data_IF_043503544067
#
_entry.id   IF_043503544067
#
_cell.length_a   1.000
_cell.length_b   1.000
_cell.length_c   1.000
_cell.angle_alpha   90.00
_cell.angle_beta   90.00
_cell.angle_gamma   90.00
#
_symmetry.space_group_name_H-M   'P 1'
#
loop_
_entity.id
_entity.type
_entity.pdbx_description
1 polymer ?
#
# COMPACT_ATOMS: atom_id res chain seq x y z
N UNK A 1 -25.10 -39.09 19.58
CA UNK A 1 -25.25 -37.76 19.67
C UNK A 1 -24.47 -36.92 19.20
N UNK A 2 -24.75 -36.04 17.93
CA UNK A 2 -23.28 -35.45 17.19
C UNK A 2 -22.78 -34.74 17.80
N UNK A 3 -21.68 -34.35 18.66
CA UNK A 3 -21.15 -32.99 19.09
C UNK A 3 -21.14 -32.24 18.11
N UNK A 4 -22.05 -31.36 17.96
CA UNK A 4 -22.33 -29.59 17.51
C UNK A 4 -20.52 -29.00 17.70
N UNK A 5 -19.72 -29.44 17.07
CA UNK A 5 -18.52 -28.47 17.58
C UNK A 5 -19.09 -26.51 17.42
N UNK A 6 -19.13 -26.24 17.94
CA UNK A 6 -19.10 -24.72 18.61
C UNK A 6 -18.31 -23.70 17.84
N UNK A 7 -18.20 -23.48 17.19
CA UNK A 7 -17.14 -22.53 16.58
C UNK A 7 -17.70 -21.30 16.62
N UNK A 8 -17.06 -20.26 17.90
CA UNK A 8 -17.68 -19.14 17.98
C UNK A 8 -16.26 -18.16 17.09
N UNK A 9 -16.96 -16.94 16.40
CA UNK A 9 -15.43 -16.66 16.39
C UNK A 9 -15.31 -15.20 16.50
N UNK A 10 -14.31 -14.49 17.00
CA UNK A 10 -13.97 -13.17 17.24
C UNK A 10 -14.34 -12.26 16.05
N UNK A 11 -15.00 -11.19 16.20
CA UNK A 11 -15.18 -10.04 15.25
C UNK A 11 -14.80 -8.59 15.81
N UNK A 12 -13.77 -8.14 15.38
CA UNK A 12 -13.10 -6.79 15.76
C UNK A 12 -13.83 -5.84 14.80
N UNK A 13 -13.71 -4.47 15.12
CA UNK A 13 -13.41 -3.39 14.63
C UNK A 13 -12.83 -2.27 14.92
N UNK A 14 -12.45 -1.51 13.74
CA UNK A 14 -12.00 -0.31 13.63
C UNK A 14 -12.52 0.84 12.23
N UNK A 15 -12.13 2.01 12.48
CA UNK A 15 -12.64 3.18 11.66
C UNK A 15 -11.86 4.03 11.28
N UNK A 16 -12.25 4.74 9.87
CA UNK A 16 -11.20 5.65 10.09
C UNK A 16 -11.14 6.91 10.77
N UNK A 17 -9.85 6.93 10.85
CA UNK A 17 -9.74 8.15 12.22
C UNK A 17 -9.42 9.62 11.74
N UNK A 18 -10.63 10.49 12.79
CA UNK A 18 -10.81 11.53 12.18
C UNK A 18 -10.86 12.34 13.11
N UNK A 19 -10.24 14.04 13.00
CA UNK A 19 -10.77 14.79 13.69
C UNK A 19 -12.04 15.44 13.84
N UNK A 20 -12.66 15.25 14.79
CA UNK A 20 -14.23 15.68 14.33
C UNK A 20 -14.51 16.78 14.97
N UNK A 21 -15.20 17.65 14.50
CA UNK A 21 -15.95 18.71 15.41
C UNK A 21 -17.72 18.72 15.00
N UNK A 22 -18.24 19.55 16.25
CA UNK A 22 -19.77 19.47 15.79
C UNK A 22 -20.49 18.53 16.70
N UNK A 23 -21.42 18.34 16.59
CA UNK A 23 -22.51 17.18 17.56
C UNK A 23 -22.86 15.77 16.64
N UNK A 24 -23.34 14.60 17.61
CA UNK A 24 -23.35 13.69 16.49
C UNK A 24 -24.65 13.78 15.39
N UNK A 25 -25.65 14.75 15.27
CA UNK A 25 -26.45 15.27 14.49
C UNK A 25 -26.04 16.15 13.48
N UNK A 26 -24.90 16.83 13.59
CA UNK A 26 -24.32 17.95 12.70
C UNK A 26 -22.58 17.93 13.30
N UNK A 27 -21.80 17.01 12.27
CA UNK A 27 -20.53 17.07 12.67
C UNK A 27 -19.92 17.12 11.30
N UNK A 28 -18.23 17.50 11.12
CA UNK A 28 -17.64 17.47 10.18
C UNK A 28 -15.93 16.88 10.39
N UNK A 29 -15.11 16.26 9.63
CA UNK A 29 -14.10 16.08 10.01
C UNK A 29 -13.01 16.96 9.45
N UNK A 30 -11.89 17.90 10.49
CA UNK A 30 -11.35 19.10 9.96
C UNK A 30 -10.09 18.18 9.69
N UNK A 31 -9.19 16.96 9.54
CA UNK A 31 -8.03 16.31 9.31
C UNK A 31 -8.78 14.73 9.64
N UNK A 32 -8.14 13.81 8.82
CA UNK A 32 -7.48 12.70 9.07
C UNK A 32 -6.47 12.06 10.45
N UNK A 33 -6.28 11.25 10.71
CA UNK A 33 -5.89 11.05 12.19
C UNK A 33 -5.34 9.89 12.14
N UNK A 34 -5.80 9.37 10.82
CA UNK A 34 -5.27 7.34 10.99
C UNK A 34 -6.28 6.78 10.98
N UNK A 35 -6.76 5.46 12.00
CA UNK A 35 -7.14 4.86 12.59
C UNK A 35 -7.66 5.25 13.77
N UNK A 36 -9.56 5.03 14.30
CA UNK A 36 -9.65 4.98 15.17
C UNK A 36 -11.00 4.08 15.94
N UNK A 37 -11.08 3.75 17.27
CA UNK A 37 -12.17 2.54 17.02
C UNK A 37 -11.66 1.38 17.20
N UNK A 38 -10.42 1.20 17.71
CA UNK A 38 -9.58 -0.14 17.58
C UNK A 38 -10.14 -0.94 18.53
N UNK A 39 -10.55 -2.27 18.70
CA UNK A 39 -10.52 -3.47 19.23
C UNK A 39 -9.23 -4.54 18.98
N UNK A 40 -8.45 -4.22 18.10
CA UNK A 40 -6.76 -4.47 18.17
C UNK A 40 -6.02 -3.89 18.23
N UNK A 41 -5.47 -4.57 19.17
CA UNK A 41 -3.89 -3.67 19.72
C UNK A 41 -3.36 -3.01 18.61
N UNK A 42 -3.49 -3.33 17.50
CA UNK A 42 -3.24 -2.27 15.68
C UNK A 42 -3.81 -3.30 14.75
N UNK A 43 -4.21 -2.73 13.68
CA UNK A 43 -4.65 -2.91 12.64
C UNK A 43 -3.73 -4.04 11.83
N UNK A 44 -4.21 -5.65 11.34
CA UNK A 44 -3.18 -6.17 10.83
C UNK A 44 -2.82 -5.88 9.59
N UNK A 45 -1.21 -6.62 9.46
CA UNK A 45 -0.40 -5.68 8.43
C UNK A 45 -0.93 -5.77 6.99
N UNK A 46 -1.65 -7.45 6.96
CA UNK A 46 -2.02 -8.11 5.76
C UNK A 46 -3.14 -6.83 4.89
N UNK A 47 -4.35 -6.76 6.13
CA UNK A 47 -4.99 -5.71 6.21
C UNK A 47 -4.60 -4.26 5.77
N UNK A 48 -4.05 -3.59 6.62
CA UNK A 48 -2.85 -2.64 5.69
C UNK A 48 -2.25 -1.99 4.64
N UNK A 49 -1.89 -3.29 4.08
CA UNK A 49 -1.17 -3.74 2.69
C UNK A 49 -2.75 -3.78 2.34
N UNK A 50 -3.94 -4.54 1.78
CA UNK A 50 -4.87 -4.37 1.33
C UNK A 50 -5.66 -3.08 1.04
N UNK A 51 -6.09 -1.78 2.21
CA UNK A 51 -6.13 -0.74 2.66
C UNK A 51 -5.30 0.02 1.68
N UNK A 52 -3.90 0.19 1.47
CA UNK A 52 -3.39 0.67 0.91
C UNK A 52 -3.33 0.58 -0.33
N UNK A 53 -3.33 -0.78 -1.03
CA UNK A 53 -3.85 -0.91 -2.35
C UNK A 53 -4.80 -0.90 -2.87
N UNK A 54 -5.50 0.63 -1.88
CA UNK A 54 -6.69 0.72 -2.72
C UNK A 54 -7.90 -0.39 -3.07
N UNK A 55 -7.77 -1.80 -2.14
CA UNK A 55 -8.74 -2.73 -2.46
C UNK A 55 -9.92 -2.78 -1.70
N UNK A 56 -9.86 -1.70 -0.57
CA UNK A 56 -11.25 -1.36 0.38
C UNK A 56 -11.76 0.22 -0.69
N UNK A 57 -11.28 0.88 -1.57
CA UNK A 57 -11.35 2.17 -1.67
C UNK A 57 -12.76 2.30 -2.52
N UNK A 58 -13.63 3.12 -2.44
CA UNK A 58 -14.47 3.30 -3.62
C UNK A 58 -13.51 4.69 -4.08
N UNK A 59 -14.27 4.88 -5.67
CA UNK A 59 -13.24 5.55 -6.59
C UNK A 59 -13.98 7.17 -5.91
N UNK A 60 -12.60 8.40 -6.16
CA UNK A 60 -13.06 9.30 -6.09
C UNK A 60 -14.24 9.95 -6.75
N UNK A 61 -15.02 11.10 -6.07
CA UNK A 61 -16.67 11.24 -6.20
C UNK A 61 -17.31 10.25 -6.03
N UNK A 62 -17.19 9.18 -5.69
CA UNK A 62 -18.36 8.17 -6.11
C UNK A 62 -19.10 8.76 -4.81
N UNK A 63 -18.48 8.42 -3.18
CA UNK A 63 -19.46 9.37 -2.36
C UNK A 63 -20.32 10.49 -2.22
N UNK A 64 -19.88 10.80 -3.06
CA UNK A 64 -20.31 12.74 -3.46
C UNK A 64 -21.99 11.87 -4.64
N UNK A 65 -21.34 11.50 -5.26
CA UNK A 65 -22.16 11.00 -5.99
C UNK A 65 -23.74 10.49 -5.54
N UNK A 66 -23.18 8.88 -4.36
CA UNK A 66 -24.28 8.48 -3.85
C UNK A 66 -24.98 9.36 -3.18
N UNK A 67 -24.90 10.89 -2.79
CA UNK A 67 -25.47 11.47 -1.84
C UNK A 67 -25.95 12.33 -2.87
N UNK A 68 -25.68 12.67 -4.20
CA UNK A 68 -26.55 13.33 -5.41
C UNK A 68 -27.66 12.29 -5.91
N UNK A 69 -27.75 11.19 -5.48
CA UNK A 69 -28.50 10.28 -6.38
C UNK A 69 -29.33 9.73 -4.92
N UNK A 70 -29.14 10.05 -3.93
CA UNK A 70 -30.03 10.18 -2.87
C UNK A 70 -31.11 11.25 -2.78
N UNK A 71 -30.20 12.54 -2.97
CA UNK A 71 -31.45 13.54 -3.15
C UNK A 71 -32.11 13.90 -4.08
N UNK A 72 -31.78 13.12 -5.02
CA UNK A 72 -32.39 13.25 -6.54
C UNK A 72 -33.47 12.00 -6.34
N UNK A 73 -33.54 10.80 -5.26
CA UNK A 73 -34.89 10.20 -5.04
C UNK A 73 -35.80 10.68 -3.95
N UNK A 74 -35.36 11.80 -3.29
CA UNK A 74 -36.34 12.08 -2.41
C UNK A 74 -35.74 11.75 -0.82
N UNK A 75 -34.37 10.41 -0.99
CA UNK A 75 -34.14 9.68 0.17
C UNK A 75 -33.13 11.02 1.11
N UNK A 76 -33.73 11.06 2.55
CA UNK A 76 -32.74 11.74 3.79
C UNK A 76 -31.40 11.03 3.86
N UNK A 77 -31.42 10.65 3.79
CA UNK A 77 -30.01 8.91 4.32
C UNK A 77 -29.66 8.49 2.96
N UNK A 78 -28.34 8.37 2.60
CA UNK A 78 -27.97 7.60 1.63
C UNK A 78 -27.52 6.32 2.27
N UNK A 79 -27.82 5.10 1.60
CA UNK A 79 -27.43 3.64 1.77
C UNK A 79 -25.99 3.44 2.04
N UNK A 80 -25.36 3.19 3.30
CA UNK A 80 -23.63 2.84 2.97
C UNK A 80 -23.49 2.00 1.46
N UNK A 81 -22.54 2.23 0.60
CA UNK A 81 -21.78 0.86 -0.16
C UNK A 81 -20.90 0.17 0.95
N UNK A 82 -20.74 -1.16 1.45
CA UNK A 82 -20.04 -2.08 1.50
C UNK A 82 -19.33 -2.87 0.58
N UNK A 83 -17.94 -2.83 0.87
CA UNK A 83 -16.99 -3.92 0.41
C UNK A 83 -16.50 -4.55 1.11
N UNK A 84 -16.51 -6.12 0.70
CA UNK A 84 -15.81 -7.02 1.28
C UNK A 84 -15.01 -7.98 0.95
N UNK A 85 -13.94 -8.38 1.60
CA UNK A 85 -13.06 -9.29 0.90
C UNK A 85 -12.11 -10.19 2.09
N UNK A 86 -11.28 -11.16 1.65
CA UNK A 86 -10.85 -12.14 2.35
C UNK A 86 -9.66 -11.20 1.90
N UNK A 87 -8.37 -11.43 2.89
CA UNK A 87 -6.78 -10.91 2.88
C UNK A 87 -6.03 -11.76 3.48
N UNK A 88 -4.88 -12.23 2.42
CA UNK A 88 -4.00 -13.34 3.08
C UNK A 88 -2.69 -12.98 2.79
N UNK A 89 -1.76 -13.15 3.71
CA UNK A 89 -0.10 -13.20 3.56
C UNK A 89 0.54 -13.80 5.03
N UNK A 90 1.27 -14.79 4.07
CA UNK A 90 1.80 -15.88 4.57
C UNK A 90 0.90 -16.73 6.12
N UNK A 91 1.13 -16.90 7.30
CA UNK A 91 -0.33 -17.23 8.06
C UNK A 91 -0.72 -16.80 8.31
N UNK A 92 -0.70 -15.04 8.15
CA UNK A 92 -1.98 -14.26 8.51
C UNK A 92 -3.32 -14.34 7.53
N UNK A 93 -4.34 -14.78 7.67
CA UNK A 93 -5.29 -14.26 7.15
C UNK A 93 -6.93 -13.78 7.75
N UNK A 94 -7.27 -13.38 7.12
CA UNK A 94 -8.94 -12.82 7.58
C UNK A 94 -9.35 -12.62 6.92
N UNK A 95 -11.15 -12.33 6.95
CA UNK A 95 -12.55 -11.77 6.03
C UNK A 95 -12.27 -10.33 6.57
N UNK A 96 -13.03 -9.50 5.70
CA UNK A 96 -12.86 -8.11 6.40
C UNK A 96 -14.26 -7.61 5.51
N UNK A 97 -15.12 -6.45 6.26
CA UNK A 97 -15.79 -5.61 5.43
C UNK A 97 -16.17 -4.28 5.95
N UNK A 98 -16.00 -3.76 4.72
CA UNK A 98 -15.74 -2.22 4.86
C UNK A 98 -16.89 -2.11 4.97
N UNK A 99 -17.64 -0.90 5.47
CA UNK A 99 -18.90 0.39 5.60
C UNK A 99 -18.59 1.30 5.36
N UNK A 100 -18.90 1.48 4.22
CA UNK A 100 -18.51 3.33 3.59
C UNK A 100 -19.82 4.10 3.48
N UNK A 101 -19.10 5.42 4.22
CA UNK A 101 -20.51 6.41 4.38
C UNK A 101 -19.93 7.76 4.05
N UNK A 102 -20.86 8.77 3.40
CA UNK A 102 -20.75 9.77 3.12
C UNK A 102 -20.45 11.04 4.81
N UNK A 103 -19.41 11.49 4.82
CA UNK A 103 -19.06 12.37 5.66
C UNK A 103 -18.76 13.77 5.34
N UNK A 104 -18.38 14.89 6.32
CA UNK A 104 -18.18 16.34 5.12
C UNK A 104 -17.30 16.24 5.88
N UNK A 105 -15.88 17.35 5.46
CA UNK A 105 -15.06 17.99 5.54
C UNK A 105 -15.02 19.65 6.37
N UNK A 106 -14.15 20.34 6.51
CA UNK A 106 -14.63 21.23 7.37
C UNK A 106 -14.95 22.47 6.26
N UNK A 107 -14.72 22.09 5.35
CA UNK A 107 -14.52 22.86 3.85
C UNK A 107 -16.22 22.45 3.17
N UNK A 108 -17.19 21.62 3.96
CA UNK A 108 -18.19 21.21 3.46
C UNK A 108 -18.17 20.15 2.27
N UNK A 109 -17.26 19.70 2.13
CA UNK A 109 -17.03 18.93 1.20
C UNK A 109 -17.39 17.74 1.13
N UNK A 110 -18.07 16.78 0.37
CA UNK A 110 -17.93 14.76 0.69
C UNK A 110 -17.26 14.18 0.95
N UNK A 111 -16.62 13.45 2.04
CA UNK A 111 -15.64 12.52 2.09
C UNK A 111 -16.59 11.01 2.58
N UNK A 112 -15.11 10.36 1.91
CA UNK A 112 -15.80 8.41 2.40
C UNK A 112 -14.54 8.30 3.56
N UNK A 113 -15.60 7.96 4.12
CA UNK A 113 -15.00 7.34 5.91
C UNK A 113 -15.71 6.01 6.03
N UNK A 114 -14.96 5.44 6.87
CA UNK A 114 -14.82 3.60 6.53
C UNK A 114 -15.21 3.19 7.91
N UNK A 115 -15.87 2.23 8.05
CA UNK A 115 -15.77 1.55 9.57
C UNK A 115 -16.03 -0.09 9.36
N UNK A 116 -14.91 -0.58 9.51
CA UNK A 116 -14.66 -2.12 9.20
C UNK A 116 -14.68 -2.68 10.14
N UNK A 117 -15.47 -4.43 9.51
CA UNK A 117 -15.64 -5.29 10.58
C UNK A 117 -14.21 -6.45 9.78
N UNK A 118 -13.67 -7.39 10.67
CA UNK A 118 -13.25 -8.53 10.57
C UNK A 118 -12.91 -9.44 11.61
N UNK A 119 -13.00 -10.36 10.93
CA UNK A 119 -12.14 -12.01 11.52
C UNK A 119 -11.04 -12.35 11.32
N UNK A 120 -10.31 -12.94 12.02
CA UNK A 120 -9.55 -14.61 11.59
C UNK A 120 -9.95 -15.42 10.90
N UNK A 121 -8.83 -15.88 9.43
CA UNK A 121 -9.12 -16.69 8.95
C UNK A 121 -10.36 -16.37 7.78
N UNK A 122 -10.06 -17.38 6.28
CA UNK A 122 -11.24 -17.65 5.43
C UNK A 122 -12.03 -18.18 5.50
N UNK A 123 -13.00 -17.93 4.65
CA UNK A 123 -14.20 -18.73 4.73
C UNK A 123 -15.62 -17.46 5.26
N UNK A 124 -14.96 -16.75 6.17
CA UNK A 124 -15.84 -15.90 7.30
C UNK A 124 -16.90 -15.10 6.85
N UNK A 125 -16.20 -14.33 5.53
CA UNK A 125 -17.86 -13.12 5.40
C UNK A 125 -18.96 -13.72 5.24
N UNK A 126 -19.30 -15.01 4.79
CA UNK A 126 -20.90 -15.35 5.27
C UNK A 126 -21.17 -14.83 6.53
N UNK A 127 -20.41 -15.27 7.83
CA UNK A 127 -20.46 -15.42 9.31
C UNK A 127 -21.01 -13.85 9.82
N UNK A 128 -19.50 -13.10 9.27
CA UNK A 128 -19.81 -11.71 9.33
C UNK A 128 -20.77 -11.13 8.53
N UNK A 129 -21.83 -11.26 7.66
CA UNK A 129 -22.79 -10.64 6.71
C UNK A 129 -24.22 -10.74 7.91
N UNK A 130 -23.53 -11.89 8.27
CA UNK A 130 -25.27 -12.58 8.97
C UNK A 130 -25.04 -11.59 10.63
N UNK A 131 -24.05 -11.66 10.83
CA UNK A 131 -23.74 -10.82 12.18
C UNK A 131 -23.88 -9.16 11.45
N UNK A 132 -23.57 -8.87 11.48
CA UNK A 132 -23.89 -7.57 10.30
C UNK A 132 -24.73 -7.32 10.49
N UNK A 133 -25.69 -7.76 9.26
CA UNK A 133 -27.34 -7.39 9.17
C UNK A 133 -28.08 -8.17 10.11
N UNK A 134 -28.11 -8.94 10.84
CA UNK A 134 -29.22 -9.59 11.77
C UNK A 134 -28.75 -9.03 13.55
N UNK A 135 -27.59 -8.82 13.72
CA UNK A 135 -27.08 -8.43 15.32
C UNK A 135 -26.72 -7.25 15.39
N UNK A 136 -25.71 -6.77 14.03
CA UNK A 136 -25.52 -5.35 14.85
C UNK A 136 -25.92 -4.65 14.08
N UNK A 137 -27.16 -4.99 13.60
CA UNK A 137 -28.55 -3.64 12.84
C UNK A 137 -27.97 -2.90 11.66
N UNK A 138 -26.57 -3.24 10.96
CA UNK A 138 -26.12 -2.75 10.07
C UNK A 138 -25.26 -1.18 10.29
N UNK A 139 -24.12 -1.97 11.35
CA UNK A 139 -23.89 -0.36 11.81
C UNK A 139 -22.70 0.33 10.81
N UNK A 140 -23.02 1.83 10.57
CA UNK A 140 -22.31 2.58 9.74
C UNK A 140 -20.72 3.27 10.94
N UNK A 141 -20.69 4.00 9.93
CA UNK A 141 -20.01 4.94 10.43
C UNK A 141 -20.19 5.96 11.76
N UNK A 142 -19.38 6.26 13.09
CA UNK A 142 -20.06 7.32 13.59
C UNK A 142 -18.77 7.38 14.59
N UNK A 143 -17.95 8.93 14.55
CA UNK A 143 -17.05 8.97 15.37
C UNK A 143 -17.44 9.48 16.36
N UNK A 144 -18.01 9.44 17.53
CA UNK A 144 -18.49 9.47 18.64
C UNK A 144 -18.50 8.15 19.12
N UNK A 145 -18.49 6.96 18.43
CA UNK A 145 -18.80 5.56 19.09
C UNK A 145 -17.17 5.60 19.61
N UNK A 146 -17.01 5.05 20.76
CA UNK A 146 -15.97 4.72 21.16
C UNK A 146 -15.97 3.13 21.76
N UNK A 147 -14.88 2.83 20.60
CA UNK A 147 -14.29 1.17 21.18
C UNK A 147 -12.54 1.58 21.72
N UNK A 148 -12.58 0.17 22.29
CA UNK A 148 -11.19 -0.10 23.19
C UNK A 148 -10.75 -1.28 22.91
N UNK A 149 -9.33 -1.59 22.83
CA UNK A 149 -8.62 -3.07 22.61
C UNK A 149 -9.36 -4.30 23.42
N UNK A 150 -10.12 -5.26 22.63
CA UNK A 150 -10.37 -5.96 23.60
C UNK A 150 -12.56 -6.01 23.49
N UNK A 151 -12.91 -5.26 22.73
CA UNK A 151 -14.13 -4.63 22.87
C UNK A 151 -14.68 -5.44 21.65
N UNK A 152 -14.59 -6.84 21.20
CA UNK A 152 -14.79 -7.16 20.08
C UNK A 152 -16.25 -7.82 20.36
N UNK A 153 -16.72 -8.26 18.70
CA UNK A 153 -18.26 -9.10 19.12
C UNK A 153 -17.50 -9.94 19.46
N UNK A 154 -18.34 -11.47 20.05
CA UNK A 154 -18.16 -12.98 19.74
C UNK A 154 -19.47 -13.35 18.47
N UNK A 155 -19.42 -14.14 17.85
CA UNK A 155 -20.83 -14.97 17.06
C UNK A 155 -20.44 -16.14 17.21
N UNK A 156 -21.35 -16.54 17.62
CA UNK A 156 -21.61 -18.54 17.17
C UNK A 156 -21.79 -18.69 15.66
N UNK A 157 -21.22 -19.17 15.00
CA UNK A 157 -21.19 -19.38 13.73
C UNK A 157 -22.32 -20.63 13.45
N UNK A 158 -22.57 -20.82 14.29
CA UNK A 158 -23.73 -22.16 14.52
C UNK A 158 -24.92 -21.73 14.24
N UNK A 159 -25.37 -19.79 14.03
CA UNK A 159 -26.46 -19.14 13.93
C UNK A 159 -26.61 -19.07 12.54
N UNK A 160 -25.07 -19.40 11.55
CA UNK A 160 -25.47 -18.87 10.33
C UNK A 160 -26.10 -19.27 10.03
N UNK A 161 -27.33 -19.12 8.83
CA UNK A 161 -27.99 -20.32 8.09
C UNK A 161 -27.09 -20.54 6.56
N UNK A 162 -26.86 -21.46 6.04
CA UNK A 162 -26.78 -21.70 4.54
C UNK A 162 -27.56 -20.97 3.68
N UNK A 163 -27.18 -20.16 2.81
CA UNK A 163 -27.41 -19.20 1.86
C UNK A 163 -27.11 -19.79 0.77
N UNK A 164 -28.33 -20.24 -0.03
CA UNK A 164 -28.48 -20.25 -1.19
C UNK A 164 -29.44 -19.50 -2.09
N UNK A 165 -28.53 -19.22 -3.69
CA UNK A 165 -29.48 -18.04 -4.14
C UNK A 165 -30.73 -19.40 -4.50
N UNK A 166 -31.90 -18.91 -4.57
CA UNK A 166 -33.25 -19.13 -4.87
C UNK A 166 -33.22 -20.19 -6.45
N UNK A 167 -33.20 -20.92 -6.69
CA UNK A 167 -33.69 -21.34 -8.57
C UNK A 167 -34.42 -20.61 -8.57
N UNK A 168 -35.40 -20.03 -8.48
CA UNK A 168 -36.54 -19.54 -8.82
C UNK A 168 -36.06 -18.15 -9.60
N UNK A 169 -34.88 -17.53 -9.02
CA UNK A 169 -34.24 -16.17 -9.35
C UNK A 169 -33.50 -16.57 -11.01
N UNK A 170 -33.81 -16.89 -11.87
CA UNK A 170 -33.35 -17.07 -12.93
C UNK A 170 -31.96 -15.82 -13.52
N UNK A 171 -32.41 -15.02 -13.18
CA UNK A 171 -31.83 -13.76 -13.97
C UNK A 171 -30.14 -13.86 -12.61
N UNK A 172 -30.30 -14.17 -11.67
CA UNK A 172 -29.09 -14.19 -10.81
C UNK A 172 -28.19 -15.51 -11.02
N UNK A 173 -29.42 -16.70 -11.30
CA UNK A 173 -28.46 -17.69 -11.93
C UNK A 173 -27.42 -17.69 -12.98
N UNK A 174 -28.43 -17.32 -13.44
CA UNK A 174 -27.85 -17.31 -14.92
C UNK A 174 -26.43 -15.98 -14.90
N UNK A 175 -25.69 -15.48 -13.91
CA UNK A 175 -24.90 -14.66 -13.95
C UNK A 175 -24.01 -15.65 -13.56
N UNK A 176 -23.76 -17.00 -12.40
CA UNK A 176 -23.16 -17.82 -12.74
C UNK A 176 -22.54 -18.14 -13.66
N UNK A 177 -23.44 -18.91 -14.80
CA UNK A 177 -22.70 -19.33 -16.28
C UNK A 177 -22.30 -18.33 -17.10
N UNK A 178 -22.17 -17.18 -16.55
CA UNK A 178 -20.89 -16.10 -17.38
C UNK A 178 -19.65 -16.46 -17.56
N UNK A 179 -19.03 -16.11 -18.43
CA UNK A 179 -17.65 -16.05 -18.52
C UNK A 179 -16.58 -15.61 -18.13
N UNK A 180 -17.41 -14.54 -17.65
CA UNK A 180 -16.76 -13.16 -17.89
C UNK A 180 -15.59 -13.01 -16.16
N UNK A 181 -15.06 -12.70 -15.98
CA UNK A 181 -13.90 -12.86 -14.69
C UNK A 181 -14.55 -12.00 -13.80
N UNK A 182 -15.22 -10.97 -13.62
CA UNK A 182 -16.06 -9.79 -12.81
C UNK A 182 -17.51 -10.26 -13.46
N UNK A 183 -18.36 -9.95 -11.95
CA UNK A 183 -19.91 -10.65 -12.62
C UNK A 183 -20.38 -8.93 -12.18
N UNK A 184 -20.73 -8.47 -13.11
CA UNK A 184 -21.29 -6.68 -12.87
C UNK A 184 -23.14 -7.25 -12.79
N UNK A 185 -23.63 -7.34 -11.87
CA UNK A 185 -25.09 -7.60 -11.72
C UNK A 185 -25.41 -6.19 -12.18
N UNK A 186 -27.00 -6.23 -12.77
CA UNK A 186 -27.44 -5.00 -13.19
C UNK A 186 -28.75 -4.47 -11.88
N UNK A 187 -28.16 -3.13 -12.09
CA UNK A 187 -28.80 -2.33 -11.28
C UNK A 187 -30.53 -2.88 -11.20
N UNK A 188 -31.01 -3.09 -12.39
CA UNK A 188 -32.60 -3.34 -12.72
C UNK A 188 -32.86 -4.98 -11.78
N UNK A 189 -31.68 -5.86 -11.42
CA UNK A 189 -31.94 -7.09 -10.46
C UNK A 189 -31.98 -6.47 -9.09
N UNK A 190 -32.87 -7.50 -8.41
CA UNK A 190 -32.75 -6.79 -7.13
C UNK A 190 -31.72 -8.06 -6.54
N UNK A 191 -30.85 -7.28 -6.04
CA UNK A 191 -29.51 -8.18 -5.49
C UNK A 191 -30.09 -8.14 -3.38
N UNK A 192 -29.88 -9.18 -3.21
CA UNK A 192 -29.38 -8.72 -1.70
C UNK A 192 -27.86 -8.85 -1.38
N UNK A 193 -27.58 -8.71 0.13
CA UNK A 193 -26.17 -8.85 0.11
C UNK A 193 -25.48 -10.13 0.31
N UNK A 194 -26.22 -11.31 0.70
CA UNK A 194 -26.06 -12.61 0.70
C UNK A 194 -25.95 -13.34 -0.79
N UNK A 195 -26.43 -12.60 -2.00
CA UNK A 195 -26.09 -12.84 -3.23
C UNK A 195 -25.12 -13.12 -3.91
N UNK A 196 -24.77 -11.25 -3.66
CA UNK A 196 -22.96 -11.02 -4.19
C UNK A 196 -22.22 -11.77 -3.38
N UNK A 197 -22.50 -12.12 -1.89
CA UNK A 197 -20.91 -12.94 -1.63
C UNK A 197 -21.77 -14.42 -1.94
N UNK A 198 -22.77 -14.72 -2.46
CA UNK A 198 -22.75 -16.47 -2.77
C UNK A 198 -22.23 -16.28 -4.24
N UNK A 199 -22.75 -15.22 -5.22
CA UNK A 199 -21.75 -15.28 -6.43
C UNK A 199 -20.18 -15.00 -6.76
N UNK A 200 -20.05 -14.27 -5.89
CA UNK A 200 -17.97 -14.01 -5.34
C UNK A 200 -17.82 -15.34 -5.00
N UNK A 201 -18.50 -16.14 -4.14
CA UNK A 201 -17.94 -16.87 -3.45
C UNK A 201 -17.56 -18.47 -4.89
N UNK A 202 -18.71 -18.70 -5.40
CA UNK A 202 -18.76 -19.36 -6.84
C UNK A 202 -17.86 -19.30 -7.67
N UNK A 203 -17.86 -18.05 -8.30
CA UNK A 203 -17.04 -17.05 -9.09
C UNK A 203 -15.78 -16.90 -8.84
N UNK A 204 -14.90 -17.40 -7.83
CA UNK A 204 -13.44 -17.22 -7.58
C UNK A 204 -12.92 -18.66 -7.94
N UNK A 205 -11.57 -18.44 -8.72
CA UNK A 205 -10.68 -19.67 -9.01
C UNK A 205 -10.49 -20.10 -7.68
N UNK A 206 -9.75 -21.27 -7.89
CA UNK A 206 -9.35 -21.95 -6.64
C UNK A 206 -8.61 -21.36 -5.91
N UNK A 207 -7.73 -20.67 -6.42
CA UNK A 207 -6.53 -20.22 -5.66
C UNK A 207 -7.07 -18.26 -5.51
N UNK A 208 -7.96 -18.02 -5.48
CA UNK A 208 -8.63 -16.82 -5.26
C UNK A 208 -9.42 -16.75 -3.80
N UNK A 209 -9.01 -15.48 -3.73
CA UNK A 209 -9.55 -14.86 -2.16
C UNK A 209 -10.91 -14.30 -2.93
N UNK A 210 -12.46 -14.40 -1.89
CA UNK A 210 -12.79 -13.97 -2.04
C UNK A 210 -13.40 -11.98 -2.11
N UNK A 211 -13.52 -11.72 -2.88
CA UNK A 211 -13.90 -10.12 -3.15
C UNK A 211 -14.90 -9.63 -3.80
N UNK A 212 -15.76 -8.60 -3.42
CA UNK A 212 -17.21 -8.58 -3.80
C UNK A 212 -17.83 -6.55 -2.90
N UNK A 213 -18.21 -6.22 -4.13
CA UNK A 213 -19.03 -4.71 -3.56
C UNK A 213 -19.93 -4.34 -3.76
N UNK A 214 -21.12 -4.48 -2.98
CA UNK A 214 -22.17 -3.91 -2.76
C UNK A 214 -23.09 -2.69 -2.66
N UNK A 215 -23.72 -2.30 -3.27
CA UNK A 215 -24.39 -0.61 -3.78
C UNK A 215 -22.97 0.28 -3.96
N UNK A 216 -22.45 0.31 -5.01
CA UNK A 216 -21.16 0.93 -5.12
C UNK A 216 -21.66 1.91 -6.37
N UNK A 217 -20.97 3.18 -6.01
CA UNK A 217 -21.17 4.27 -7.11
C UNK A 217 -20.11 3.99 -8.04
N UNK A 218 -18.55 3.84 -7.61
CA UNK A 218 -17.53 3.32 -8.29
C UNK A 218 -16.58 3.06 -7.32
N UNK A 219 -15.42 2.14 -7.84
CA UNK A 219 -14.17 1.46 -7.52
C UNK A 219 -12.65 1.79 -8.17
N UNK A 220 -11.88 2.40 -6.93
CA UNK A 220 -10.94 2.25 -7.16
C UNK A 220 -10.14 1.46 -7.92
N UNK A 221 -10.15 0.05 -8.09
CA UNK A 221 -10.02 -1.16 -8.68
C UNK A 221 -10.53 -2.23 -8.73
N UNK A 222 -11.89 -1.87 -9.67
CA UNK A 222 -13.08 -2.82 -10.19
C UNK A 222 -12.92 -4.12 -10.90
N UNK A 223 -11.30 -4.93 -10.77
CA UNK A 223 -11.11 -5.49 -11.37
C UNK A 223 -10.87 -6.55 -10.86
N UNK A 224 -10.44 -6.01 -9.21
CA UNK A 224 -10.10 -7.38 -8.27
C UNK A 224 -11.19 -7.56 -7.24
N UNK A 225 -12.70 -7.77 -7.99
CA UNK A 225 -14.02 -7.97 -7.34
C UNK A 225 -14.38 -9.06 -8.62
N UNK A 226 -14.70 -10.25 -7.88
CA UNK A 226 -15.57 -11.57 -8.24
C UNK A 226 -16.91 -11.02 -9.03
N UNK A 227 -17.51 -9.82 -7.70
CA UNK A 227 -18.87 -9.46 -8.23
C UNK A 227 -18.79 -8.40 -7.70
N UNK A 228 -19.69 -7.22 -8.28
CA UNK A 228 -20.00 -5.86 -7.93
C UNK A 228 -21.44 -5.77 -8.10
N UNK A 229 -22.28 -5.23 -7.34
CA UNK A 229 -23.47 -4.65 -7.34
C UNK A 229 -23.66 -3.54 -7.78
N UNK A 230 -23.79 -2.55 -8.38
CA UNK A 230 -23.93 -0.84 -8.77
C UNK A 230 -24.98 0.13 -7.36
N UNK A 231 -25.15 0.84 -6.92
CA UNK A 231 -26.17 1.48 -6.72
C UNK A 231 -26.81 2.46 -7.49
N UNK A 232 -26.14 2.55 -8.81
CA UNK A 232 -27.30 2.89 -10.30
C UNK A 232 -27.04 2.68 -11.14
N UNK A 233 -28.09 2.72 -12.21
CA UNK A 233 -27.44 2.73 -13.39
C UNK A 233 -26.54 3.41 -14.06
N UNK A 234 -26.50 4.69 -13.68
CA UNK A 234 -25.05 5.39 -13.71
C UNK A 234 -23.73 4.50 -13.16
N UNK A 235 -23.69 4.21 -12.17
CA UNK A 235 -22.11 3.45 -11.63
C UNK A 235 -22.12 2.14 -12.28
N UNK A 236 -22.95 1.39 -12.76
CA UNK A 236 -23.52 0.12 -13.78
C UNK A 236 -22.29 0.73 -15.16
N UNK A 237 -22.53 1.25 -15.39
CA UNK A 237 -22.54 1.87 -17.13
C UNK A 237 -21.04 1.80 -16.76
N UNK A 238 -20.80 3.07 -15.96
CA UNK A 238 -19.08 3.73 -15.09
C UNK A 238 -18.16 2.51 -14.90
N UNK A 239 -18.54 1.65 -14.21
CA UNK A 239 -18.09 0.25 -13.71
C UNK A 239 -17.51 -0.86 -14.77
N UNK A 240 -18.61 -1.10 -15.60
CA UNK A 240 -18.61 -1.75 -16.73
C UNK A 240 -17.34 -1.10 -17.99
N UNK A 241 -17.41 0.19 -18.01
CA UNK A 241 -16.34 1.12 -19.01
C UNK A 241 -14.64 0.90 -18.04
N UNK A 242 -14.80 0.80 -17.07
CA UNK A 242 -13.77 1.17 -16.34
C UNK A 242 -13.25 -0.44 -16.28
N UNK A 243 -13.59 -1.44 -16.35
CA UNK A 243 -12.84 -2.72 -15.87
C UNK A 243 -12.66 -3.39 -18.03
N UNK A 244 -13.68 -2.81 -18.67
CA UNK A 244 -12.90 -3.06 -19.57
C UNK A 244 -11.92 -2.54 -20.22
N UNK A 245 -11.78 -0.74 -19.74
CA UNK A 245 -10.69 -0.02 -19.75
C UNK A 245 -9.66 -0.42 -19.40
N UNK A 246 -9.59 -1.66 -18.35
CA UNK A 246 -8.43 -2.23 -17.18
C UNK A 246 -7.13 -2.97 -18.10
N UNK A 247 -6.65 -1.94 -19.23
CA UNK A 247 -5.13 -2.82 -20.00
C UNK A 247 -4.27 -2.34 -19.10
N UNK A 248 -3.48 -3.16 -18.80
CA UNK A 248 -2.29 -3.09 -17.75
C UNK A 248 -2.18 -2.66 -16.19
N UNK A 249 -3.35 -4.01 -15.68
CA UNK A 249 -3.03 -3.58 -14.38
C UNK A 249 -1.87 -4.17 -13.47
N UNK A 250 -1.28 -3.46 -12.68
CA UNK A 250 0.05 -3.61 -12.02
C UNK A 250 -1.00 -4.90 -10.52
N UNK A 251 -0.39 -5.85 -11.23
CA UNK A 251 -0.50 -6.79 -10.06
C UNK A 251 0.08 -6.09 -8.85
N UNK A 252 -0.93 -6.63 -7.46
CA UNK A 252 -0.77 -6.31 -6.37
C UNK A 252 0.53 -6.61 -5.53
N UNK A 253 1.45 -5.50 -5.02
CA UNK A 253 2.94 -6.08 -4.10
C UNK A 253 2.07 -6.59 -2.73
N UNK A 254 2.74 -7.45 -2.20
CA UNK A 254 2.98 -8.28 -1.03
C UNK A 254 3.54 -7.42 -0.25
N UNK A 255 3.65 -7.34 0.97
CA UNK A 255 4.07 -6.30 1.90
C UNK A 255 5.15 -4.81 1.54
N UNK A 256 3.27 -4.20 0.84
CA UNK A 256 3.96 -2.67 0.28
C UNK A 256 3.62 -1.80 0.95
N UNK A 257 3.00 -1.85 2.11
CA UNK A 257 2.79 -1.11 2.79
C UNK A 257 3.65 -0.89 4.18
N UNK A 258 3.87 -1.73 4.96
CA UNK A 258 5.26 -2.15 5.59
C UNK A 258 6.05 -1.10 5.55
N UNK A 259 7.00 -1.45 3.91
CA UNK A 259 8.31 -0.85 3.08
C UNK A 259 7.63 0.43 2.65
N UNK A 260 6.53 1.25 2.24
CA UNK A 260 6.33 2.66 2.47
C UNK A 260 6.21 3.78 3.42
N UNK A 261 5.88 2.61 4.64
CA UNK A 261 5.40 2.99 6.15
C UNK A 261 7.15 3.22 6.34
N UNK A 262 8.18 2.49 6.29
CA UNK A 262 9.57 2.59 6.51
C UNK A 262 10.10 3.46 6.12
N UNK A 263 10.40 3.66 4.35
CA UNK A 263 10.23 4.80 4.01
C UNK A 263 9.74 5.97 4.45
N UNK A 264 8.84 6.41 4.28
CA UNK A 264 7.99 7.70 4.93
C UNK A 264 8.31 8.10 6.40
N UNK A 265 8.70 6.95 6.88
CA UNK A 265 8.92 7.25 8.21
C UNK A 265 10.32 7.69 8.34
N UNK A 266 11.34 7.05 7.68
CA UNK A 266 12.88 7.32 7.45
C UNK A 266 12.80 8.64 7.17
N UNK A 267 12.42 9.28 6.15
CA UNK A 267 12.21 10.83 5.30
C UNK A 267 11.44 11.23 6.45
N UNK A 268 10.54 11.26 6.91
CA UNK A 268 9.79 12.25 8.14
C UNK A 268 11.14 12.53 9.46
N UNK A 269 11.49 11.66 10.09
CA UNK A 269 12.35 11.69 11.21
C UNK A 269 13.99 11.08 11.11
N UNK A 270 15.17 11.38 11.66
CA UNK A 270 16.21 11.02 11.35
C UNK A 270 16.33 9.67 12.46
N UNK A 271 15.21 9.17 12.81
CA UNK A 271 15.64 7.94 13.48
C UNK A 271 15.61 6.61 12.83
N UNK A 272 16.37 5.67 12.63
CA UNK A 272 16.48 4.48 11.88
C UNK A 272 16.10 3.42 13.30
N UNK A 273 15.26 2.46 12.55
CA UNK A 273 15.05 1.40 13.66
C UNK A 273 15.21 -0.08 13.34
N UNK A 274 15.69 -0.71 13.60
CA UNK A 274 15.82 -2.22 12.73
C UNK A 274 14.62 -2.59 11.85
N UNK A 275 13.41 -2.46 12.67
CA UNK A 275 12.53 -3.02 11.88
C UNK A 275 11.98 -2.17 10.35
N UNK A 276 12.05 -0.95 10.76
CA UNK A 276 12.10 0.18 9.76
C UNK A 276 13.35 -0.45 8.75
N UNK A 277 14.14 -0.36 8.50
CA UNK A 277 15.37 -1.17 8.02
C UNK A 277 14.91 -2.66 7.23
N UNK A 278 14.12 -3.35 8.61
CA UNK A 278 14.19 -5.13 7.60
C UNK A 278 13.09 -4.81 6.93
N UNK A 279 11.82 -3.98 6.79
CA UNK A 279 10.73 -4.07 5.81
C UNK A 279 11.79 -3.76 4.42
N UNK A 280 12.34 -2.58 4.36
CA UNK A 280 13.04 -2.76 2.98
C UNK A 280 14.13 -3.57 2.62
N UNK A 281 15.26 -4.45 3.30
CA UNK A 281 15.93 -5.67 3.10
C UNK A 281 15.09 -6.27 2.71
N UNK A 282 13.57 -6.93 3.14
CA UNK A 282 13.11 -7.81 2.69
C UNK A 282 12.21 -7.67 1.36
N UNK A 283 12.12 -6.54 1.30
CA UNK A 283 11.69 -6.32 -0.27
C UNK A 283 12.66 -5.92 -1.28
N UNK A 284 13.63 -5.75 -0.64
CA UNK A 284 15.37 -5.79 -1.68
C UNK A 284 15.28 -6.52 -2.03
N UNK A 285 14.97 -8.00 -1.59
CA UNK A 285 15.22 -9.75 -1.45
C UNK A 285 14.37 -10.55 -2.43
N UNK A 286 12.99 -9.61 -2.37
CA UNK A 286 12.07 -10.22 -3.45
C UNK A 286 12.04 -9.34 -4.80
N UNK A 287 13.30 -9.94 -5.10
CA UNK A 287 13.29 -8.56 -6.90
C UNK A 287 12.35 -9.25 -7.83
N UNK A 288 11.81 -10.11 -7.60
CA UNK A 288 10.27 -10.77 -9.00
C UNK A 288 9.13 -9.61 -8.15
N UNK A 289 9.01 -9.33 -6.71
CA UNK A 289 7.94 -8.32 -6.73
C UNK A 289 8.53 -6.77 -6.51
N UNK A 290 9.59 -6.43 -6.69
CA UNK A 290 10.25 -5.40 -5.77
C UNK A 290 11.15 -4.90 -6.87
N UNK A 291 10.84 -4.86 -8.74
CA UNK A 291 11.60 -4.66 -9.51
C UNK A 291 11.65 -3.18 -9.52
N UNK A 292 12.65 -2.37 -10.09
CA UNK A 292 12.95 -0.57 -10.24
C UNK A 292 11.31 -0.34 -10.62
N UNK A 293 10.16 -0.75 -11.37
CA UNK A 293 9.12 0.07 -11.71
C UNK A 293 8.16 0.33 -10.40
N UNK A 294 8.31 -1.21 -9.70
CA UNK A 294 7.12 -1.37 -8.37
C UNK A 294 8.25 0.04 -7.51
N UNK A 295 9.28 0.06 -7.00
CA UNK A 295 9.99 0.87 -6.18
C UNK A 295 9.37 2.27 -7.01
N UNK A 296 9.18 3.05 -8.41
CA UNK A 296 9.56 3.96 -8.73
C UNK A 296 7.56 4.10 -8.43
N UNK A 297 7.17 3.81 -9.37
CA UNK A 297 5.55 3.78 -9.71
C UNK A 297 5.25 3.48 -8.25
N UNK A 298 4.82 2.26 -7.49
CA UNK A 298 4.23 2.04 -5.99
C UNK A 298 4.64 2.84 -4.87
N UNK A 299 5.93 2.61 -4.73
CA UNK A 299 6.58 2.70 -3.73
C UNK A 299 6.88 4.61 -3.34
N UNK A 300 7.86 5.19 -4.44
CA UNK A 300 8.18 6.56 -4.04
C UNK A 300 7.15 7.87 -5.20
N UNK A 301 6.47 6.94 -6.02
CA UNK A 301 6.02 8.27 -6.28
C UNK A 301 4.17 8.57 -5.26
N UNK A 302 4.03 7.77 -4.42
CA UNK A 302 3.00 7.89 -3.66
C UNK A 302 3.51 8.79 -3.10
N UNK A 303 4.99 8.78 -2.69
CA UNK A 303 5.15 9.86 -1.46
C UNK A 303 6.10 11.07 -1.98
N UNK A 304 5.80 11.39 -3.01
CA UNK A 304 5.73 12.39 -4.03
C UNK A 304 7.58 12.46 -4.55
N UNK A 305 7.83 11.45 -4.72
CA UNK A 305 9.65 11.42 -5.14
C UNK A 305 9.72 12.72 -6.20
N UNK A 306 8.60 13.09 -7.15
CA UNK A 306 8.53 13.61 -8.52
C UNK A 306 8.71 15.34 -7.78
N UNK A 307 8.75 15.71 -6.34
CA UNK A 307 8.71 16.84 -6.09
C UNK A 307 10.08 16.90 -5.35
N UNK A 308 10.56 16.24 -4.74
CA UNK A 308 11.97 15.73 -4.21
C UNK A 308 12.88 15.93 -4.94
N UNK A 309 12.65 15.71 -6.37
CA UNK A 309 13.82 15.73 -7.07
C UNK A 309 14.00 17.30 -7.72
N UNK A 310 12.69 17.96 -7.44
CA UNK A 310 12.82 19.66 -7.96
C UNK A 310 13.50 20.56 -6.62
N UNK A 311 14.35 21.39 -6.76
CA UNK A 311 15.43 22.15 -6.50
C UNK A 311 14.55 23.11 -5.17
N UNK A 312 12.97 23.11 -5.41
CA UNK A 312 12.00 23.84 -4.49
C UNK A 312 12.25 23.32 -3.78
N UNK A 313 11.84 22.20 -3.54
CA UNK A 313 11.38 21.37 -2.43
C UNK A 313 12.46 21.15 -1.41
N UNK A 314 13.24 21.70 -0.37
CA UNK A 314 14.24 20.98 0.36
C UNK A 314 14.20 20.82 1.80
N UNK A 315 12.75 20.35 1.65
CA UNK A 315 12.53 20.04 3.33
C UNK A 315 13.41 18.95 3.69
N UNK A 316 13.88 18.51 4.70
CA UNK A 316 14.22 17.76 5.25
C UNK A 316 13.69 16.64 4.89
N UNK A 317 12.94 16.51 4.84
CA UNK A 317 11.67 15.08 4.62
C UNK A 317 11.92 14.59 3.10
N UNK A 318 11.72 15.76 2.03
CA UNK A 318 12.55 15.58 0.68
C UNK A 318 13.81 15.64 0.47
N UNK A 319 14.80 15.41 0.65
CA UNK A 319 16.31 15.41 0.84
C UNK A 319 16.04 13.91 1.46
N UNK A 320 15.81 13.22 2.74
CA UNK A 320 15.82 12.27 3.08
C UNK A 320 15.28 11.05 2.17
N UNK A 321 14.03 11.43 1.18
CA UNK A 321 13.33 10.69 0.46
C UNK A 321 13.91 10.37 -0.83
N UNK A 322 14.84 11.27 -0.96
CA UNK A 322 15.35 11.16 -2.27
C UNK A 322 16.81 10.50 -2.05
N UNK A 323 17.53 10.84 -0.83
CA UNK A 323 18.24 9.89 -0.54
C UNK A 323 18.07 7.96 -0.43
N UNK A 324 16.99 7.76 0.03
CA UNK A 324 16.14 6.62 0.09
C UNK A 324 16.18 6.19 -1.49
N UNK A 325 15.38 7.06 -2.13
CA UNK A 325 15.31 6.54 -3.68
C UNK A 325 16.82 6.32 -4.44
N UNK A 326 17.81 6.60 -4.44
CA UNK A 326 18.78 6.71 -5.00
C UNK A 326 19.54 5.18 -4.15
N UNK A 327 19.39 4.92 -2.75
CA UNK A 327 19.71 3.77 -2.52
C UNK A 327 18.74 2.65 -2.64
N UNK A 328 17.93 2.79 -2.95
CA UNK A 328 17.33 1.14 -3.16
C UNK A 328 16.95 1.42 -4.59
N UNK A 329 16.71 2.25 -5.82
CA UNK A 329 17.29 1.89 -6.98
C UNK A 329 18.51 3.02 -7.32
N UNK A 330 19.71 1.81 -7.46
CA UNK A 330 21.22 1.84 -7.27
C UNK A 330 21.19 3.31 -8.62
N UNK A 331 20.67 3.12 -9.70
CA UNK A 331 21.13 3.49 -10.74
C UNK A 331 21.04 5.14 -10.56
N UNK A 332 19.78 5.69 -10.13
CA UNK A 332 19.45 7.01 -9.57
C UNK A 332 19.93 7.44 -8.62
N UNK A 333 21.17 7.06 -7.94
CA UNK A 333 22.30 7.18 -7.19
C UNK A 333 23.30 8.66 -7.11
N UNK A 334 23.61 8.79 -8.74
CA UNK A 334 24.04 9.79 -9.25
C UNK A 334 23.25 10.93 -9.81
N UNK A 335 21.89 10.37 -10.05
CA UNK A 335 21.16 11.65 -9.86
C UNK A 335 20.64 12.35 -8.41
N UNK A 336 20.81 11.59 -7.46
CA UNK A 336 20.93 12.22 -6.04
C UNK A 336 22.37 13.20 -5.77
N UNK A 337 23.74 12.47 -6.22
CA UNK A 337 24.70 13.03 -6.32
C UNK A 337 24.89 14.51 -6.63
N UNK A 338 24.32 13.99 -8.47
CA UNK A 338 24.04 15.46 -9.12
C UNK A 338 23.36 16.45 -8.09
N UNK A 339 22.86 15.92 -7.43
CA UNK A 339 21.19 17.15 -7.14
C UNK A 339 22.13 17.41 -5.55
N UNK A 340 22.66 16.77 -4.51
CA UNK A 340 23.61 17.39 -3.61
C UNK A 340 24.88 18.14 -4.43
N UNK A 341 25.39 17.86 -5.54
CA UNK A 341 26.38 18.82 -6.35
C UNK A 341 25.78 20.15 -7.32
N UNK A 342 24.67 20.02 -7.36
CA UNK A 342 24.59 21.31 -8.59
C UNK A 342 24.49 22.76 -8.13
N UNK A 343 24.69 22.95 -6.93
CA UNK A 343 24.72 24.13 -6.22
C UNK A 343 26.30 23.99 -5.98
N UNK A 344 27.12 23.24 -6.38
CA UNK A 344 28.75 23.44 -5.59
C UNK A 344 29.34 24.35 -6.65
N UNK A 345 29.07 24.89 -7.96
CA UNK A 345 29.60 25.45 -8.59
C UNK A 345 28.83 27.05 -8.31
N UNK A 346 27.64 27.45 -7.40
CA UNK A 346 27.04 28.59 -7.65
C UNK A 346 26.78 29.27 -6.39
N UNK A 347 27.38 29.62 -5.24
CA UNK A 347 26.74 30.64 -3.91
C UNK A 347 25.63 30.33 -3.40
N UNK A 348 25.79 29.85 -1.97
CA UNK A 348 25.97 30.00 -0.89
C UNK A 348 26.11 29.46 0.71
N UNK A 349 27.00 29.67 0.92
CA UNK A 349 27.56 28.75 2.09
C UNK A 349 26.44 28.17 3.24
N UNK A 350 25.52 28.25 3.99
CA UNK A 350 24.93 28.39 4.53
C UNK A 350 23.47 26.92 4.48
N UNK A 351 22.64 27.29 3.38
CA UNK A 351 21.77 26.28 2.84
C UNK A 351 22.19 24.94 2.47
N UNK A 352 23.50 25.19 1.23
CA UNK A 352 23.81 23.93 1.09
C UNK A 352 24.87 22.56 2.19
N UNK A 353 25.56 22.99 2.81
CA UNK A 353 25.11 22.68 4.20
C UNK A 353 24.89 21.90 4.44
N UNK A 354 23.33 22.09 5.02
CA UNK A 354 22.22 21.94 5.71
C UNK A 354 22.04 20.87 4.53
N UNK A 355 22.18 20.54 3.46
CA UNK A 355 21.64 19.79 2.52
C UNK A 355 22.27 18.31 2.75
N UNK A 356 23.23 18.06 3.03
CA UNK A 356 24.71 17.63 3.15
C UNK A 356 24.40 17.05 4.17
N UNK A 357 24.58 17.57 5.27
CA UNK A 357 24.11 17.04 6.80
C UNK A 357 23.34 16.59 6.76
N UNK A 358 22.01 17.05 6.23
CA UNK A 358 20.87 16.01 6.43
C UNK A 358 20.72 15.29 6.01
N UNK A 359 21.45 14.86 4.56
CA UNK A 359 21.71 13.08 3.61
C UNK A 359 22.62 12.59 4.80
N UNK A 360 23.73 13.06 4.86
CA UNK A 360 25.06 12.22 5.93
C UNK A 360 24.58 11.93 7.00
N UNK A 361 23.31 12.19 7.79
CA UNK A 361 22.97 11.92 8.72
C UNK A 361 22.34 10.68 8.95
N UNK A 362 21.20 10.52 8.08
CA UNK A 362 20.52 9.56 8.09
C UNK A 362 21.36 8.19 7.23
N UNK A 363 22.07 8.25 6.59
CA UNK A 363 23.36 7.58 5.80
C UNK A 363 24.37 7.22 6.95
N UNK A 364 24.38 8.01 7.73
CA UNK A 364 25.37 7.38 9.15
C UNK A 364 24.46 6.54 10.05
N UNK A 365 23.39 6.95 10.26
CA UNK A 365 22.07 6.00 11.03
C UNK A 365 21.85 4.57 10.42
N UNK A 366 21.74 4.86 9.19
CA UNK A 366 21.45 3.40 8.54
C UNK A 366 23.16 2.43 8.57
N UNK A 367 24.19 3.23 8.21
CA UNK A 367 25.28 2.27 9.40
C UNK A 367 25.69 1.99 10.17
N UNK A 368 25.29 2.65 11.28
CA UNK A 368 25.28 2.45 12.63
C UNK A 368 24.40 1.15 12.79
N UNK A 369 23.07 0.97 12.36
CA UNK A 369 22.12 -0.01 12.39
C UNK A 369 22.81 -0.95 11.50
N UNK A 370 23.27 -1.35 10.43
CA UNK A 370 23.72 -2.27 9.80
C UNK A 370 25.01 -2.90 10.92
N UNK A 371 25.79 -2.19 11.57
CA UNK A 371 27.12 -2.77 11.80
C UNK A 371 26.45 -3.24 13.52
N UNK A 372 25.24 -2.87 13.95
CA UNK A 372 24.72 -3.27 14.75
C UNK A 372 24.29 -4.79 14.41
N UNK A 373 24.04 -4.84 13.26
CA UNK A 373 23.43 -6.21 12.80
C UNK A 373 24.12 -6.87 11.36
N UNK A 374 25.14 -6.98 11.49
CA UNK A 374 25.88 -7.11 10.49
C UNK A 374 25.56 -8.35 9.31
N UNK A 375 24.42 -9.18 9.59
CA UNK A 375 23.71 -10.12 8.97
C UNK A 375 22.89 -9.93 8.19
N UNK A 376 21.62 -8.93 8.92
CA UNK A 376 21.08 -8.61 8.51
C UNK A 376 20.14 -7.79 7.49
N UNK A 377 21.40 -7.06 7.38
CA UNK A 377 21.09 -5.80 6.23
C UNK A 377 21.54 -5.96 4.59
N UNK A 378 21.82 -7.53 4.30
CA UNK A 378 23.05 -7.79 3.10
C UNK A 378 22.67 -7.14 1.42
N UNK A 379 21.25 -7.20 1.59
CA UNK A 379 20.64 -7.00 0.09
C UNK A 379 20.76 -5.12 0.21
N UNK A 380 20.71 -4.60 1.47
CA UNK A 380 20.53 -2.70 1.51
C UNK A 380 21.95 -2.25 1.28
N UNK A 381 23.29 -3.23 1.69
CA UNK A 381 24.62 -2.94 1.79
C UNK A 381 24.86 -3.07 0.49
N UNK A 382 24.37 -4.17 -0.24
CA UNK A 382 24.80 -4.59 -2.04
C UNK A 382 24.00 -3.42 -2.77
N UNK A 383 22.74 -3.04 -2.36
CA UNK A 383 22.80 -1.70 -3.50
C UNK A 383 23.46 -0.55 -3.29
N UNK A 384 24.30 -0.11 -1.91
CA UNK A 384 24.79 0.54 -2.19
C UNK A 384 26.10 0.41 -2.55
N UNK A 385 26.47 -0.59 -2.33
CA UNK A 385 27.86 -1.27 -3.45
C UNK A 385 27.76 -0.93 -4.60
N UNK A 386 26.00 -1.83 -5.15
CA UNK A 386 26.26 -1.10 -6.82
C UNK A 386 25.95 -0.16 -7.32
N UNK A 387 25.57 1.38 -6.21
CA UNK A 387 25.16 2.38 -6.70
C UNK A 387 26.61 2.98 -6.81
N UNK A 388 27.66 2.98 -5.91
CA UNK A 388 28.41 3.27 -5.83
C UNK A 388 29.68 3.06 -7.39
N UNK A 389 29.44 1.61 -7.43
CA UNK A 389 29.93 0.83 -8.91
C UNK A 389 29.41 1.20 -9.75
N UNK A 390 28.36 2.05 -10.05
CA UNK A 390 27.86 2.37 -11.34
C UNK A 390 28.33 4.29 -11.34
N UNK A 391 27.93 5.03 -10.50
CA UNK A 391 28.91 6.18 -10.24
C UNK A 391 30.44 5.84 -10.81
N UNK A 392 31.51 5.16 -10.56
CA UNK A 392 32.83 5.09 -10.66
C UNK A 392 32.69 4.93 -12.37
N UNK A 393 31.98 3.47 -12.84
CA UNK A 393 31.99 3.58 -13.94
C UNK A 393 31.63 4.38 -14.73
N UNK A 394 30.66 5.50 -14.81
CA UNK A 394 29.85 6.49 -15.20
C UNK A 394 31.15 7.81 -15.28
N UNK A 395 31.66 7.27 -14.39
CA UNK A 395 32.93 8.54 -14.47
C UNK A 395 33.83 8.45 -15.41
N UNK A 396 34.72 7.37 -15.27
CA UNK A 396 35.20 6.44 -16.34
C UNK A 396 34.96 6.54 -17.56
N UNK A 397 33.67 6.31 -18.05
CA UNK A 397 32.66 6.38 -19.09
C UNK A 397 33.37 7.65 -19.92
N UNK A 398 32.89 8.93 -19.44
CA UNK A 398 32.92 9.75 -19.16
C UNK A 398 34.24 10.73 -19.88
N UNK A 399 35.43 10.15 -18.85
CA UNK A 399 36.97 10.56 -19.04
C UNK A 399 37.41 9.79 -20.28
N UNK A 400 37.03 8.50 -20.68
CA UNK A 400 36.89 7.88 -22.52
C UNK A 400 36.25 8.82 -23.28
N UNK A 401 35.49 9.33 -23.22
CA UNK A 401 34.66 10.36 -24.10
C UNK A 401 35.07 11.63 -24.34
N UNK A 402 35.60 12.38 -23.15
CA UNK A 402 35.99 13.11 -23.40
C UNK A 402 37.57 13.55 -23.89
N UNK A 403 38.37 12.13 -24.01
CA UNK A 403 39.30 12.30 -24.76
C UNK A 403 41.32 12.57 -24.10
N UNK A 404 41.25 12.14 -23.02
CA UNK A 404 42.19 12.45 -22.20
C UNK A 404 43.08 11.42 -22.86
N UNK A 405 44.07 11.87 -23.38
CA UNK A 405 45.63 10.92 -23.72
C UNK A 405 46.18 10.33 -22.27
N UNK A 406 45.81 9.71 -21.81
CA UNK A 406 46.79 9.30 -21.00
C UNK A 406 48.50 8.72 -21.98
N UNK A 407 48.88 10.25 -22.10
CA UNK A 407 50.75 9.80 -22.33
C UNK A 407 51.44 8.57 -21.14
N UNK A 408 51.38 7.55 -21.45
CA UNK A 408 52.06 6.84 -21.01
C UNK A 408 53.94 6.88 -20.01
N UNK A 409 53.19 7.45 -18.62
CA UNK A 409 54.17 8.03 -18.00
C UNK A 409 53.84 7.43 -16.27
N UNK A 410 54.11 5.88 -16.47
CA UNK A 410 53.50 4.97 -15.23
C UNK A 410 53.68 3.64 -15.26
N UNK A 411 55.02 3.75 -16.48
CA UNK A 411 55.64 2.16 -16.05
C UNK A 411 57.17 2.32 -16.68
N UNK A 412 57.54 3.20 -15.93
CA UNK A 412 59.06 3.15 -15.47
C UNK A 412 59.89 3.49 -14.25
N UNK A 413 58.60 3.56 -13.39
CA UNK A 413 59.90 3.46 -11.80
C UNK A 413 59.46 1.74 -11.42
N UNK A 414 58.57 0.90 -11.72
CA UNK A 414 59.14 -0.56 -11.20
C UNK A 414 60.52 -1.27 -11.37
N UNK A 415 60.91 -0.93 -12.41
CA UNK A 415 61.80 -2.00 -12.94
C UNK A 415 63.60 -1.36 -12.56
N UNK A 416 63.97 -0.78 -11.39
CA UNK A 416 65.18 0.26 -11.49
C UNK A 416 65.41 -0.19 -9.94
N UNK A 417 65.11 -1.53 -9.49
CA UNK A 417 66.25 -1.63 -8.16
C UNK A 417 66.02 -2.75 -7.81
N UNK A 418 65.93 -4.41 -9.14
CA UNK A 418 66.68 -5.51 -8.69
C UNK A 418 67.55 -5.80 -9.92
N UNK A 419 68.61 -5.69 -9.90
CA UNK A 419 69.82 -5.93 -10.87
C UNK A 419 71.23 -5.03 -11.03
N UNK A 420 71.75 -5.58 -9.25
CA UNK A 420 73.17 -5.14 -9.20
C UNK A 420 73.54 -5.08 -8.02
N UNK A 421 73.98 -6.41 -7.34
CA UNK A 421 75.24 -6.97 -6.49
C UNK A 421 74.93 -8.63 -6.97
N UNK A 422 75.79 -8.47 -7.25
CA UNK A 422 76.79 -10.26 -7.19
C UNK A 422 78.05 -9.99 -8.78
N UNK A 423 78.95 -9.33 -8.26
CA UNK A 423 80.35 -9.24 -9.46
C UNK A 423 80.99 -8.84 -8.62
N UNK A 424 81.94 -9.98 -7.22
CA UNK A 424 83.18 -9.85 -7.64
C UNK A 424 83.74 -11.50 -6.69
N UNK A 425 84.31 -12.41 -7.53
CA UNK A 425 85.47 -12.88 -6.70
C UNK A 425 85.35 -14.15 -6.54
N UNK A 426 86.38 -15.41 -6.69
CA UNK A 426 87.32 -15.42 -6.96
C UNK A 426 87.66 -16.99 -7.28
N UNK A 427 87.86 -17.43 -8.46
CA UNK A 427 88.91 -18.48 -8.70
C UNK A 427 89.72 -19.45 -8.17
N UNK A 428 90.20 -20.16 -8.53
CA UNK A 428 90.99 -21.62 -8.84
C UNK A 428 89.87 -23.06 -8.46
#
# INVERSE_FOLDING_TARGET
>A
MRVKIMTTIKIHEFSTGIAVQGTPENWWSTRFTGYMNLTLAQVPPVLQNAISNRLFQAAEGSVREAVETARAAGETTVQPAIIAREVKEGNNAYSAIAVITPAKDEKGRTISVYRYFLTTGLGNLTHLLYWYDQKAKKLIFDPFDIKNEGDYYEYDTSQTRRFEIPRSNEKLQNLLNSDDANIIISYDIQCMIYNINKLASIKKEEYELTAWAYKVEGLSKPWFFQAIYPASRRAEETIKKQIQQGENIAPIVEGEYPVKTAIRTLSNQAGVKYDLLNHIEEALKLTNHYNDKTWEDSIFKTLDIENAKKADFNTPYFIRLYELYGLNIYQKLPDLLKWLELDAISKSNDLEQEHYKIAAELSRKIQEQIKQSPDSFKAIELKAFQGINYIISSLALKESVEGINFTQEVTAHRNKKVLLKSTTNNIS
#
